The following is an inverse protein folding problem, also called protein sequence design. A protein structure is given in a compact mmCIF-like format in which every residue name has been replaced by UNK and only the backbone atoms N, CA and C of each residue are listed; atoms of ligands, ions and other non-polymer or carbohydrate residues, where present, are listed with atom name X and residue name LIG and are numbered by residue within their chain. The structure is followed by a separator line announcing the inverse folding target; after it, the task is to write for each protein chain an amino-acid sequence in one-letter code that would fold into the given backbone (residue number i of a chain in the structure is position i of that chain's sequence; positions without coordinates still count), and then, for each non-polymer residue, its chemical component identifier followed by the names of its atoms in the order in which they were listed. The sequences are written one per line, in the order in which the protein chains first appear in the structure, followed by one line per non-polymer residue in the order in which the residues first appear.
data_IF_963338419793
#
_entry.id   IF_963338419793
#
_cell.length_a   1.000
_cell.length_b   1.000
_cell.length_c   1.000
_cell.angle_alpha   90.00
_cell.angle_beta   90.00
_cell.angle_gamma   90.00
#
_symmetry.space_group_name_H-M   'P 1'
#
loop_
_entity.id
_entity.type
_entity.pdbx_description
1 polymer ?
#
# COMPACT_ATOMS: atom_id res chain seq x y z
N UNK A 1 64.78 36.46 -26.70
CA UNK A 1 63.78 36.62 -25.74
C UNK A 1 62.76 37.93 -26.30
N UNK A 2 63.22 38.90 -26.91
CA UNK A 2 62.05 40.12 -26.82
C UNK A 2 61.36 39.80 -27.91
N UNK A 3 61.83 39.28 -29.19
CA UNK A 3 60.89 38.97 -30.10
C UNK A 3 59.98 37.58 -30.08
N UNK A 4 60.27 37.14 -29.15
CA UNK A 4 58.68 36.13 -28.64
C UNK A 4 57.95 36.93 -27.88
N UNK A 5 58.47 37.86 -27.07
CA UNK A 5 57.10 38.87 -26.33
C UNK A 5 56.58 39.64 -27.07
N UNK A 6 57.48 40.23 -28.22
CA UNK A 6 56.48 41.06 -29.05
C UNK A 6 56.04 40.32 -29.91
N UNK A 7 55.84 39.20 -30.69
CA UNK A 7 55.23 38.51 -31.32
C UNK A 7 53.59 38.16 -30.18
N UNK A 8 54.26 37.62 -28.87
CA UNK A 8 52.89 37.21 -28.30
C UNK A 8 51.88 38.62 -28.26
N UNK A 9 52.63 39.82 -27.91
CA UNK A 9 52.04 40.99 -27.68
C UNK A 9 50.90 41.68 -28.80
N UNK A 10 51.57 40.93 -30.06
CA UNK A 10 50.27 41.47 -31.29
C UNK A 10 49.29 40.41 -31.59
N UNK A 11 49.68 38.82 -30.85
CA UNK A 11 48.73 37.75 -31.23
C UNK A 11 47.93 37.43 -30.45
N UNK A 12 48.59 37.64 -28.92
CA UNK A 12 47.43 37.79 -28.02
C UNK A 12 45.65 37.55 -28.03
N UNK A 13 44.90 38.74 -28.79
CA UNK A 13 43.46 39.00 -29.17
C UNK A 13 43.51 37.74 -30.07
N UNK A 14 44.20 37.12 -30.92
CA UNK A 14 43.84 36.15 -31.67
C UNK A 14 44.03 34.85 -30.54
N UNK A 15 45.08 34.47 -29.90
CA UNK A 15 45.02 33.56 -28.86
C UNK A 15 43.31 33.56 -27.99
N UNK A 16 43.29 34.70 -27.62
CA UNK A 16 42.13 34.80 -26.19
C UNK A 16 40.96 34.28 -26.84
N UNK A 17 40.72 34.89 -28.45
CA UNK A 17 39.57 34.61 -29.26
C UNK A 17 38.95 32.83 -29.44
N UNK A 18 40.13 32.20 -29.93
CA UNK A 18 40.66 30.86 -30.01
C UNK A 18 40.40 29.94 -28.21
N UNK A 19 41.10 30.72 -27.50
CA UNK A 19 40.63 29.88 -26.29
C UNK A 19 39.24 29.83 -26.07
N UNK A 20 38.22 31.26 -26.33
CA UNK A 20 37.56 31.67 -26.28
C UNK A 20 36.36 30.84 -26.79
N UNK A 21 36.34 30.58 -27.89
CA UNK A 21 35.60 29.55 -28.93
C UNK A 21 35.84 28.16 -28.32
N UNK A 22 37.06 27.41 -28.20
CA UNK A 22 37.24 26.30 -28.02
C UNK A 22 36.27 26.20 -26.30
N UNK A 23 36.41 26.90 -25.77
CA UNK A 23 36.24 27.15 -24.02
C UNK A 23 35.01 26.68 -24.28
N UNK A 24 34.16 28.10 -25.53
CA UNK A 24 32.64 27.45 -25.60
C UNK A 24 31.92 26.72 -25.92
N UNK A 25 32.35 26.11 -26.94
CA UNK A 25 32.46 24.73 -27.22
C UNK A 25 32.00 23.70 -26.42
N UNK A 26 33.49 23.27 -26.01
CA UNK A 26 33.39 22.57 -24.68
C UNK A 26 32.03 22.50 -23.67
N UNK A 27 31.98 23.75 -23.18
CA UNK A 27 31.27 24.11 -22.36
C UNK A 27 29.58 24.02 -22.86
N UNK A 28 29.40 24.11 -24.13
CA UNK A 28 28.40 24.03 -25.14
C UNK A 28 27.92 22.56 -25.27
N UNK A 29 28.66 21.84 -25.32
CA UNK A 29 28.76 20.07 -25.48
C UNK A 29 28.63 19.48 -23.93
N UNK A 30 29.20 19.98 -22.97
CA UNK A 30 28.62 19.79 -21.97
C UNK A 30 27.68 19.80 -21.30
N UNK A 31 27.17 21.21 -21.52
CA UNK A 31 25.48 21.27 -20.80
C UNK A 31 24.11 20.83 -21.83
N UNK A 32 25.01 21.03 -23.09
CA UNK A 32 23.36 20.08 -23.58
C UNK A 32 23.46 18.43 -23.54
N UNK A 33 24.74 17.74 -22.98
CA UNK A 33 24.61 16.63 -22.99
C UNK A 33 23.83 16.52 -21.23
N UNK A 34 24.72 17.48 -20.67
CA UNK A 34 23.49 17.51 -19.42
C UNK A 34 22.02 17.16 -19.17
N UNK A 35 21.72 18.60 -19.94
CA UNK A 35 20.37 18.68 -20.61
C UNK A 35 19.67 17.24 -21.19
N UNK A 36 20.50 16.55 -21.72
CA UNK A 36 19.50 15.27 -22.98
C UNK A 36 19.72 14.41 -21.45
N UNK A 37 20.74 14.30 -20.33
CA UNK A 37 20.85 13.22 -19.05
C UNK A 37 19.73 13.79 -18.18
N UNK A 38 19.46 14.82 -17.95
CA UNK A 38 18.29 15.12 -16.85
C UNK A 38 16.91 14.77 -17.20
N UNK A 39 16.56 15.54 -18.64
CA UNK A 39 15.88 14.93 -19.46
C UNK A 39 15.05 13.38 -19.35
N UNK A 40 16.29 12.29 -19.90
CA UNK A 40 15.97 11.37 -19.55
C UNK A 40 16.21 10.66 -17.52
N UNK A 41 16.50 11.27 -16.97
CA UNK A 41 16.35 11.03 -15.96
C UNK A 41 14.77 11.56 -15.38
N UNK A 42 14.47 12.51 -15.97
CA UNK A 42 13.09 12.81 -15.56
C UNK A 42 12.41 11.65 -15.94
N UNK A 43 12.35 11.53 -17.01
CA UNK A 43 11.24 10.24 -17.87
C UNK A 43 11.43 9.53 -17.05
N UNK A 44 12.42 8.65 -17.14
CA UNK A 44 12.17 7.56 -15.88
C UNK A 44 12.04 7.23 -14.29
N UNK A 45 12.18 8.55 -13.87
CA UNK A 45 11.03 8.97 -12.92
C UNK A 45 9.81 9.00 -13.07
N UNK A 46 9.35 9.99 -13.65
CA UNK A 46 7.91 9.89 -14.04
C UNK A 46 7.24 8.56 -14.35
N UNK A 47 8.25 7.48 -15.56
CA UNK A 47 7.86 6.32 -15.51
C UNK A 47 7.55 5.42 -14.09
N UNK A 48 8.79 5.43 -13.36
CA UNK A 48 8.72 4.61 -12.17
C UNK A 48 7.65 5.24 -10.82
N UNK A 49 6.83 6.61 -11.36
CA UNK A 49 6.40 7.15 -10.31
C UNK A 49 4.63 6.85 -10.96
N UNK A 50 4.71 6.81 -12.28
CA UNK A 50 3.37 6.01 -12.80
C UNK A 50 3.32 4.50 -12.37
N UNK A 51 3.98 3.40 -12.07
CA UNK A 51 4.17 2.50 -12.03
C UNK A 51 3.77 2.18 -10.62
N UNK A 52 3.99 2.74 -9.69
CA UNK A 52 4.01 2.88 -8.20
C UNK A 52 2.76 3.24 -7.85
N UNK A 53 2.23 4.47 -8.46
CA UNK A 53 0.69 4.92 -8.41
C UNK A 53 -0.37 3.65 -8.62
N UNK A 54 0.14 2.63 -9.87
CA UNK A 54 -0.60 2.05 -10.34
C UNK A 54 -1.00 0.57 -9.16
N UNK A 55 0.38 0.54 -8.78
CA UNK A 55 0.54 -0.65 -7.57
C UNK A 55 -0.09 0.04 -6.24
N UNK A 56 -0.31 1.36 -5.95
CA UNK A 56 -1.15 1.86 -5.02
C UNK A 56 -2.66 1.90 -5.54
N UNK A 57 -3.08 2.32 -6.63
CA UNK A 57 -4.56 1.68 -6.72
C UNK A 57 -4.80 0.47 -6.97
N UNK A 58 -4.18 -0.61 -7.55
CA UNK A 58 -4.55 -2.04 -7.09
C UNK A 58 -4.52 -2.13 -6.12
N UNK A 59 -3.25 -2.02 -4.63
CA UNK A 59 -3.48 -2.37 -3.88
C UNK A 59 -5.01 -1.52 -2.63
N UNK A 60 -4.87 -0.26 -2.95
CA UNK A 60 -6.44 0.28 -2.48
C UNK A 60 -7.61 -0.63 -2.68
N UNK A 61 -7.57 -1.06 -3.97
CA UNK A 61 -8.68 -1.53 -4.45
C UNK A 61 -8.91 -2.98 -3.45
N UNK A 62 -8.04 -3.76 -3.48
CA UNK A 62 -8.09 -5.39 -2.24
C UNK A 62 -8.45 -4.39 -0.91
N UNK A 63 -7.87 -3.41 -0.61
CA UNK A 63 -8.06 -2.99 1.04
C UNK A 63 -9.49 -2.45 1.25
N UNK A 64 -10.44 -2.22 -0.11
CA UNK A 64 -11.43 -1.33 0.14
C UNK A 64 -12.78 -2.90 0.11
N UNK A 65 -12.16 -3.81 -0.55
CA UNK A 65 -12.81 -5.60 -0.19
C UNK A 65 -12.45 -5.89 1.00
N UNK A 66 -11.44 -5.72 1.74
CA UNK A 66 -11.10 -6.38 3.25
C UNK A 66 -11.80 -5.08 3.82
N UNK A 67 -11.54 -3.88 3.38
CA UNK A 67 -12.44 -3.13 4.69
C UNK A 67 -14.10 -3.50 4.49
N UNK A 68 -14.78 -3.56 3.40
CA UNK A 68 -16.08 -3.65 3.39
C UNK A 68 -16.38 -4.77 4.07
N UNK A 69 -15.78 -6.26 3.78
CA UNK A 69 -15.95 -7.40 4.59
C UNK A 69 -15.82 -7.46 6.25
N UNK A 70 -14.99 -7.15 6.51
CA UNK A 70 -14.16 -6.82 8.05
C UNK A 70 -15.78 -5.56 8.49
N UNK A 71 -16.06 -4.67 7.84
CA UNK A 71 -17.35 -3.86 8.59
C UNK A 71 -18.84 -4.68 8.71
N UNK A 72 -18.75 -5.22 7.93
CA UNK A 72 -19.96 -6.30 7.80
C UNK A 72 -19.58 -7.39 8.96
N UNK A 73 -18.65 -8.10 9.13
CA UNK A 73 -18.40 -8.82 10.25
C UNK A 73 -18.62 -7.84 11.56
N UNK A 74 -17.63 -6.57 11.78
CA UNK A 74 -17.84 -6.30 12.91
C UNK A 74 -19.37 -5.86 13.28
N UNK A 75 -20.23 -5.25 12.49
CA UNK A 75 -21.28 -4.93 12.21
C UNK A 75 -22.83 -6.48 12.49
N UNK A 76 -22.34 -7.54 11.94
CA UNK A 76 -22.51 -8.86 12.76
C UNK A 76 -22.16 -9.38 13.72
N UNK A 77 -21.35 -9.21 14.04
CA UNK A 77 -20.74 -9.56 15.61
C UNK A 77 -21.63 -9.04 16.81
N UNK A 78 -22.11 -7.29 16.41
CA UNK A 78 -22.29 -6.65 16.97
C UNK A 78 -24.21 -6.58 17.21
N UNK A 79 -24.44 -7.08 16.11
CA UNK A 79 -25.58 -7.70 16.09
C UNK A 79 -26.28 -8.70 17.06
N UNK A 80 -25.76 -9.78 16.74
CA UNK A 80 -25.15 -11.10 17.57
C UNK A 80 -25.15 -10.72 18.79
N UNK A 81 -24.20 -9.95 19.33
CA UNK A 81 -23.80 -10.14 20.88
C UNK A 81 -25.08 -8.72 21.62
N UNK A 82 -25.57 -7.96 20.53
CA UNK A 82 -26.71 -7.08 21.34
C UNK A 82 -28.28 -8.09 21.33
N UNK A 83 -28.37 -8.55 20.61
CA UNK A 83 -29.86 -9.53 20.35
C UNK A 83 -29.56 -10.62 21.45
N UNK A 84 -30.98 -11.65 21.27
CA UNK A 84 -31.09 -12.47 21.73
C UNK A 84 -30.83 -14.17 20.99
N UNK A 85 -30.33 -14.67 21.04
CA UNK A 85 -29.29 -15.27 20.09
C UNK A 85 -29.67 -16.50 19.80
N UNK A 86 -30.75 -16.99 20.95
CA UNK A 86 -31.34 -17.99 21.12
C UNK A 86 -32.88 -17.90 20.72
N UNK A 87 -33.55 -17.05 20.70
CA UNK A 87 -35.08 -16.76 19.85
C UNK A 87 -34.62 -16.22 18.48
N UNK A 88 -33.56 -15.88 18.38
CA UNK A 88 -32.88 -15.02 16.71
C UNK A 88 -33.56 -16.19 15.98
N UNK A 89 -33.92 -15.41 14.58
CA UNK A 89 -34.63 -16.26 13.15
C UNK A 89 -33.74 -16.70 12.81
N UNK A 90 -33.65 -17.99 12.04
CA UNK A 90 -32.61 -19.25 11.60
C UNK A 90 -31.84 -18.42 10.68
N UNK A 91 -32.52 -18.20 9.69
CA UNK A 91 -32.04 -17.38 8.44
C UNK A 91 -31.32 -16.31 8.70
N UNK A 92 -31.59 -15.35 9.63
CA UNK A 92 -30.57 -14.48 10.40
C UNK A 92 -29.36 -14.68 10.56
N UNK A 93 -29.83 -15.65 12.13
CA UNK A 93 -28.68 -15.94 12.77
C UNK A 93 -27.35 -16.57 11.74
N UNK A 94 -27.81 -17.43 10.09
CA UNK A 94 -27.27 -17.96 9.68
C UNK A 94 -26.08 -17.40 8.58
N UNK A 95 -27.10 -15.66 8.42
CA UNK A 95 -26.57 -14.61 7.33
C UNK A 95 -25.20 -14.09 8.34
N UNK A 96 -25.72 -13.39 9.58
CA UNK A 96 -24.87 -13.23 10.35
C UNK A 96 -23.76 -14.23 11.09
N UNK A 97 -23.94 -15.09 11.13
CA UNK A 97 -22.76 -16.76 11.09
C UNK A 97 -21.95 -15.94 10.09
N UNK A 98 -22.37 -16.43 8.98
CA UNK A 98 -21.38 -16.36 7.78
C UNK A 98 -20.56 -15.03 7.64
N UNK A 99 -21.13 -14.00 8.20
CA UNK A 99 -20.16 -12.93 8.06
C UNK A 99 -19.04 -12.87 9.13
N UNK A 100 -19.54 -13.52 10.03
CA UNK A 100 -18.72 -13.67 11.13
C UNK A 100 -17.57 -14.84 11.21
N UNK A 101 -17.80 -15.45 10.64
CA UNK A 101 -17.23 -16.41 10.03
C UNK A 101 -16.07 -16.76 9.01
N UNK A 102 -16.09 -15.16 8.61
CA UNK A 102 -15.33 -14.92 7.24
C UNK A 102 -13.86 -14.11 8.05
N UNK A 103 -13.15 -14.13 7.18
CA UNK A 103 -11.36 -13.97 6.93
C UNK A 103 -11.09 -13.40 5.34
N UNK A 104 -10.45 -12.21 5.86
CA UNK A 104 -9.99 -11.39 4.56
C UNK A 104 -8.64 -11.53 4.43
N UNK A 105 -7.89 -11.56 3.21
CA UNK A 105 -6.75 -11.98 3.10
C UNK A 105 -6.15 -10.21 2.32
N UNK A 106 -4.94 -10.19 2.82
CA UNK A 106 -4.67 -9.09 2.14
C UNK A 106 -3.13 -9.61 1.21
N UNK A 107 -2.98 -9.15 -0.31
CA UNK A 107 -1.68 -9.59 -0.32
C UNK A 107 -1.11 -7.93 -0.81
N UNK A 108 -0.14 -7.52 -0.39
CA UNK A 108 0.73 -6.45 -0.83
C UNK A 108 0.90 -6.34 -2.18
N UNK A 109 1.03 -5.39 -3.05
CA UNK A 109 1.24 -5.12 -4.58
C UNK A 109 2.62 -4.01 -4.26
N UNK A 110 3.61 -4.74 -4.17
CA UNK A 110 5.21 -3.21 -4.08
C UNK A 110 6.24 -3.69 -5.34
N UNK A 111 5.91 -4.20 -6.54
CA UNK A 111 7.25 -4.65 -7.36
C UNK A 111 7.24 -3.15 -8.11
N UNK A 112 7.10 -2.25 -8.14
CA UNK A 112 7.17 -1.05 -8.53
C UNK A 112 8.32 -0.34 -7.48
N UNK A 113 7.77 -0.76 -6.36
CA UNK A 113 8.94 -0.36 -4.99
C UNK A 113 10.43 -0.99 -5.61
N UNK A 114 10.12 -2.55 -5.39
CA UNK A 114 11.22 -3.10 -5.15
C UNK A 114 12.03 -3.25 -6.99
N UNK A 115 11.73 -2.26 -7.35
CA UNK A 115 12.18 -2.24 -9.58
C UNK A 115 12.94 -0.99 -8.52
N UNK A 116 12.10 0.20 -8.22
CA UNK A 116 12.76 1.43 -7.55
C UNK A 116 13.99 1.07 -7.30
N UNK A 117 13.95 0.46 -5.79
CA UNK A 117 15.07 0.31 -5.18
C UNK A 117 16.30 -0.58 -5.88
N UNK A 118 16.25 -1.47 -6.38
CA UNK A 118 17.40 -1.85 -7.42
C UNK A 118 17.72 -1.51 -8.14
N UNK A 119 17.17 -0.51 -9.45
CA UNK A 119 17.31 0.32 -9.92
C UNK A 119 18.26 1.67 -10.00
N UNK A 120 18.68 2.23 -11.36
CA UNK A 120 19.50 3.55 -11.02
C UNK A 120 18.61 4.52 -10.86
N UNK A 121 17.12 4.36 -11.35
CA UNK A 121 15.69 5.67 -11.16
C UNK A 121 16.03 6.17 -9.90
N UNK A 122 16.54 7.78 -8.97
CA UNK A 122 16.28 8.07 -8.32
C UNK A 122 14.63 9.26 -8.15
N UNK A 123 14.04 8.98 -7.31
CA UNK A 123 12.94 9.74 -7.11
C UNK A 123 13.73 11.28 -6.90
N UNK A 124 13.92 12.60 -7.61
CA UNK A 124 14.34 14.35 -7.11
C UNK A 124 13.65 14.53 -6.37
N UNK A 125 12.12 14.55 -5.95
CA UNK A 125 11.32 15.14 -4.69
C UNK A 125 11.88 14.08 -3.26
N UNK A 126 12.88 14.54 -2.79
CA UNK A 126 13.34 13.66 -1.32
C UNK A 126 12.12 13.70 -0.33
N UNK A 127 10.98 14.24 -0.54
CA UNK A 127 10.72 14.04 0.73
C UNK A 127 9.09 13.28 -0.03
N UNK A 128 8.86 13.00 -0.76
CA UNK A 128 7.70 12.15 -1.58
C UNK A 128 9.04 10.65 -1.64
N UNK A 129 10.13 10.48 -2.25
CA UNK A 129 11.01 9.69 -1.42
C UNK A 129 10.55 9.12 -0.88
N UNK A 130 11.30 9.77 0.75
CA UNK A 130 10.86 9.24 2.50
C UNK A 130 9.41 8.52 2.05
N UNK A 131 8.26 9.29 1.47
CA UNK A 131 7.22 9.09 2.04
C UNK A 131 6.66 7.72 0.95
N UNK A 132 7.21 7.25 -0.04
CA UNK A 132 6.96 6.20 -0.41
C UNK A 132 8.08 5.04 0.14
N UNK A 133 9.18 5.32 0.52
CA UNK A 133 9.75 4.52 1.17
C UNK A 133 9.05 4.08 2.71
N UNK A 134 8.67 5.16 3.50
CA UNK A 134 7.92 4.53 4.85
C UNK A 134 6.73 4.17 4.47
N UNK A 135 5.97 4.38 3.34
CA UNK A 135 4.82 3.34 3.43
C UNK A 135 4.77 2.19 3.00
N UNK A 136 6.23 1.69 1.60
CA UNK A 136 6.47 0.15 1.57
C UNK A 136 6.80 -0.61 3.04
N UNK A 137 8.09 0.24 3.18
CA UNK A 137 8.62 -0.65 4.33
C UNK A 137 8.33 -0.69 5.68
N UNK A 138 7.39 0.47 6.09
CA UNK A 138 7.07 0.41 7.45
C UNK A 138 5.63 0.56 7.14
N UNK A 139 5.11 1.56 6.47
CA UNK A 139 3.39 1.34 6.68
C UNK A 139 2.53 -0.27 6.49
N UNK A 140 2.85 -0.45 5.25
CA UNK A 140 2.83 -1.78 4.70
C UNK A 140 2.82 -3.21 5.50
N UNK A 141 4.17 -2.98 5.82
CA UNK A 141 3.97 -4.14 6.54
C UNK A 141 3.76 -4.56 7.94
N UNK A 142 3.26 -3.26 8.64
CA UNK A 142 2.68 -3.13 9.73
C UNK A 142 1.40 -3.51 9.33
N UNK A 143 0.67 -3.17 8.50
CA UNK A 143 -1.01 -3.57 8.45
C UNK A 143 -0.67 -4.54 7.92
N UNK A 144 -0.05 -5.62 7.11
CA UNK A 144 -0.06 -6.76 6.59
C UNK A 144 0.35 -7.73 7.86
N UNK A 145 1.14 -7.65 8.97
CA UNK A 145 1.07 -8.34 10.16
C UNK A 145 0.19 -8.11 10.72
N UNK A 146 -0.62 -6.95 10.81
CA UNK A 146 -1.66 -7.12 11.80
C UNK A 146 -3.13 -8.00 11.34
N UNK A 147 -3.09 -7.91 9.71
CA UNK A 147 -4.02 -8.75 9.17
C UNK A 147 -3.21 -10.16 9.07
N UNK A 148 -2.86 -10.90 9.52
CA UNK A 148 -1.72 -11.95 9.31
C UNK A 148 -2.06 -12.16 11.68
N UNK A 149 -2.32 -11.33 12.10
CA UNK A 149 -2.67 -11.62 13.79
C UNK A 149 -3.86 -12.43 13.79
N UNK A 150 -4.95 -11.48 12.80
CA UNK A 150 -6.56 -11.87 12.69
C UNK A 150 -6.31 -12.99 11.93
N UNK A 151 -6.18 -13.52 10.71
CA UNK A 151 -6.26 -14.63 10.58
C UNK A 151 -5.26 -16.00 11.55
N UNK A 152 -4.39 -15.56 12.16
CA UNK A 152 -3.80 -16.83 13.24
C UNK A 152 -5.03 -16.90 14.02
N UNK A 153 -5.65 -16.32 14.51
CA UNK A 153 -7.15 -16.00 15.67
C UNK A 153 -7.95 -16.51 14.93
N UNK A 154 -8.00 -16.60 13.52
CA UNK A 154 -9.07 -17.21 13.26
C UNK A 154 -8.72 -18.35 13.02
N UNK A 155 -7.69 -18.72 12.89
CA UNK A 155 -7.36 -20.39 12.51
C UNK A 155 -7.32 -21.12 14.19
N UNK A 156 -6.93 -20.31 14.83
CA UNK A 156 -6.73 -21.29 16.35
C UNK A 156 -8.18 -21.05 16.82
N UNK A 157 -9.07 -20.29 16.61
CA UNK A 157 -10.43 -20.07 17.53
C UNK A 157 -11.42 -20.84 16.78
N UNK A 158 -11.69 -20.00 15.84
CA UNK A 158 -13.10 -20.04 14.93
C UNK A 158 -12.81 -20.92 13.80
N UNK A 159 -12.07 -21.61 13.27
CA UNK A 159 -11.69 -23.29 12.57
C UNK A 159 -12.47 -24.34 13.38
N UNK A 160 -12.13 -24.54 14.69
CA UNK A 160 -12.38 -25.84 15.69
C UNK A 160 -13.69 -25.02 15.98
N UNK A 161 -14.28 -23.76 16.39
CA UNK A 161 -15.93 -23.23 16.74
C UNK A 161 -16.82 -24.04 14.93
N UNK A 162 -16.25 -23.68 13.47
CA UNK A 162 -16.61 -24.33 12.63
C UNK A 162 -17.06 -25.50 12.13
N UNK A 163 -15.97 -26.53 12.76
CA UNK A 163 -15.73 -27.89 12.15
C UNK A 163 -16.95 -28.35 13.44
N UNK A 164 -17.20 -28.16 14.99
CA UNK A 164 -18.01 -28.40 15.95
C UNK A 164 -19.27 -28.29 15.57
N UNK A 165 -19.27 -27.18 15.14
CA UNK A 165 -20.97 -26.36 15.36
C UNK A 165 -21.71 -26.02 13.83
N UNK A 166 -21.08 -26.14 13.28
CA UNK A 166 -21.28 -25.44 11.69
C UNK A 166 -21.48 -26.66 10.41
N UNK A 167 -22.39 -27.01 10.12
CA UNK A 167 -23.02 -28.31 9.51
C UNK A 167 -23.02 -27.72 7.19
N UNK A 168 -23.41 -26.04 7.21
CA UNK A 168 -23.15 -25.98 6.01
C UNK A 168 -22.45 -24.55 6.16
N UNK A 169 -21.59 -24.40 5.29
CA UNK A 169 -21.00 -23.24 5.11
C UNK A 169 -21.25 -22.62 3.71
N UNK A 170 -21.55 -21.31 3.35
CA UNK A 170 -21.81 -20.90 1.79
C UNK A 170 -20.79 -19.44 2.08
N UNK A 171 -19.84 -18.94 1.84
CA UNK A 171 -18.64 -18.00 1.87
C UNK A 171 -19.57 -16.61 2.05
N UNK A 172 -19.68 -15.77 2.64
CA UNK A 172 -20.50 -14.44 2.63
C UNK A 172 -22.30 -14.63 2.47
N UNK A 173 -22.68 -15.91 2.56
CA UNK A 173 -23.92 -16.31 2.42
C UNK A 173 -24.72 -16.37 3.60
N UNK A 174 -24.43 -18.00 4.05
CA UNK A 174 -25.24 -18.45 5.12
C UNK A 174 -24.05 -19.54 5.54
N UNK A 175 -24.10 -19.60 6.94
CA UNK A 175 -23.35 -20.79 7.73
C UNK A 175 -24.34 -21.29 8.68
N UNK A 176 -24.63 -22.09 8.44
CA UNK A 176 -26.05 -22.68 8.97
C UNK A 176 -25.59 -23.71 10.30
N UNK A 177 -25.97 -23.65 11.69
CA UNK A 177 -25.48 -24.87 12.48
C UNK A 177 -25.90 -26.55 12.53
N UNK A 178 -25.05 -26.66 13.23
CA UNK A 178 -25.81 -29.05 13.06
C UNK A 178 -27.05 -28.69 14.22
N UNK A 179 -26.70 -27.83 15.04
CA UNK A 179 -28.10 -27.66 16.15
C UNK A 179 -27.44 -26.30 17.05
N UNK A 180 -29.02 -26.05 17.28
CA UNK A 180 -29.28 -24.56 18.29
C UNK A 180 -29.51 -25.13 19.40
N UNK A 181 -28.15 -25.80 20.31
CA UNK A 181 -28.01 -26.40 21.21
C UNK A 181 -27.76 -25.02 22.64
N UNK A 182 -27.54 -24.90 23.59
CA UNK A 182 -27.25 -24.58 24.53
C UNK A 182 -25.64 -24.39 24.49
N UNK A 183 -25.07 -25.40 24.23
CA UNK A 183 -23.52 -25.33 24.38
C UNK A 183 -23.35 -24.67 22.53
N UNK A 184 -23.75 -24.93 21.79
CA UNK A 184 -23.17 -23.95 20.65
C UNK A 184 -23.35 -22.63 20.87
N UNK A 185 -24.57 -22.17 21.52
CA UNK A 185 -24.78 -20.60 21.93
C UNK A 185 -23.75 -19.81 23.00
N UNK A 186 -23.49 -20.98 24.09
CA UNK A 186 -22.07 -20.99 24.84
C UNK A 186 -21.18 -20.68 24.41
N UNK A 187 -20.77 -21.36 22.93
CA UNK A 187 -19.27 -21.70 22.26
C UNK A 187 -19.76 -20.37 21.23
N UNK A 188 -21.00 -19.76 20.75
CA UNK A 188 -20.94 -18.38 19.75
C UNK A 188 -20.62 -17.38 20.60
N UNK A 189 -20.36 -17.26 21.75
CA UNK A 189 -20.99 -15.91 22.41
C UNK A 189 -19.40 -15.83 22.88
N UNK A 190 -18.83 -17.03 23.19
CA UNK A 190 -17.27 -16.87 23.75
C UNK A 190 -16.19 -16.34 22.70
N UNK A 191 -16.51 -16.99 21.50
CA UNK A 191 -15.85 -16.51 19.92
C UNK A 191 -16.24 -15.17 20.07
N UNK A 192 -17.56 -14.68 20.15
CA UNK A 192 -17.79 -13.42 19.51
C UNK A 192 -17.29 -12.25 20.76
N UNK A 193 -16.72 -12.45 21.73
CA UNK A 193 -16.48 -11.86 22.59
C UNK A 193 -15.14 -11.31 22.37
N UNK A 194 -14.26 -12.68 22.17
CA UNK A 194 -12.88 -12.44 21.60
C UNK A 194 -13.04 -11.60 20.41
N UNK A 195 -13.50 -11.68 18.98
CA UNK A 195 -13.41 -11.36 18.20
C UNK A 195 -13.68 -9.76 18.00
N UNK A 196 -14.78 -9.37 18.69
CA UNK A 196 -15.24 -7.82 18.45
C UNK A 196 -14.12 -6.86 18.69
N UNK A 197 -13.04 -6.97 19.58
CA UNK A 197 -12.58 -5.85 20.14
C UNK A 197 -11.38 -5.46 18.61
N UNK A 198 -10.71 -7.04 18.75
CA UNK A 198 -9.38 -7.25 17.86
C UNK A 198 -10.27 -7.04 16.46
N UNK A 199 -11.61 -7.28 15.94
CA UNK A 199 -12.04 -6.55 14.34
C UNK A 199 -12.19 -5.10 14.47
N UNK A 200 -12.87 -4.78 15.55
CA UNK A 200 -12.72 -3.13 15.84
C UNK A 200 -11.44 -2.53 15.41
N UNK A 201 -10.58 -3.13 16.42
CA UNK A 201 -9.28 -2.00 16.53
C UNK A 201 -8.46 -2.35 14.79
N UNK A 202 -8.18 -3.63 14.12
CA UNK A 202 -8.15 -4.24 12.47
C UNK A 202 -9.03 -3.57 11.59
N UNK A 203 -10.02 -3.07 11.73
CA UNK A 203 -10.92 -2.18 10.91
C UNK A 203 -10.11 -0.36 11.23
N UNK A 204 -9.94 -0.28 11.89
CA UNK A 204 -9.61 1.20 12.50
C UNK A 204 -8.51 1.04 11.49
N UNK A 205 -7.15 0.49 11.96
CA UNK A 205 -5.93 0.70 11.60
C UNK A 205 -5.98 0.09 9.94
N UNK A 206 -7.14 -0.61 9.41
CA UNK A 206 -6.55 -0.76 7.80
C UNK A 206 -7.06 0.68 7.23
N UNK A 207 -8.50 1.12 8.02
CA UNK A 207 -9.11 2.53 7.24
C UNK A 207 -8.13 3.59 7.38
N UNK A 208 -7.31 3.38 8.44
CA UNK A 208 -5.54 4.50 8.56
C UNK A 208 -4.95 4.02 7.19
N UNK A 209 -4.83 2.86 6.74
CA UNK A 209 -3.80 2.68 5.94
C UNK A 209 -4.28 3.05 4.89
N UNK A 210 -5.71 2.58 4.46
CA UNK A 210 -5.91 3.09 3.00
C UNK A 210 -6.29 4.74 3.11
N UNK A 211 -6.31 5.46 4.12
CA UNK A 211 -5.90 6.89 4.08
C UNK A 211 -4.33 7.28 3.64
N UNK A 212 -3.56 6.72 4.67
CA UNK A 212 -2.21 6.84 3.79
C UNK A 212 -1.90 6.62 2.42
N UNK A 213 -2.52 5.51 1.98
CA UNK A 213 -2.23 5.04 0.49
C UNK A 213 -2.72 6.12 0.12
N UNK A 214 -4.05 6.73 0.05
CA UNK A 214 -4.79 7.80 -0.90
C UNK A 214 -4.02 9.31 -0.78
N UNK A 215 -3.34 9.65 0.36
CA UNK A 215 -2.56 10.45 0.44
C UNK A 215 -1.29 10.30 -0.34
N UNK A 216 -0.92 9.48 -0.44
CA UNK A 216 0.21 9.67 -0.90
C UNK A 216 -0.03 9.15 -2.51
N UNK A 217 -0.74 8.74 -3.19
CA UNK A 217 -1.37 8.13 -4.33
C UNK A 217 -1.24 9.97 -5.02
N UNK A 218 -1.70 11.06 -4.27
CA UNK A 218 -2.43 12.60 -4.35
C UNK A 218 -1.06 13.25 -4.34
N UNK A 219 -0.01 12.84 -3.75
CA UNK A 219 1.55 13.19 -3.62
C UNK A 219 2.50 13.06 -5.03
N UNK A 220 2.22 12.44 -5.50
CA UNK A 220 2.44 11.41 -6.69
C UNK A 220 1.59 11.89 -7.84
N UNK A 221 0.58 11.97 -7.29
CA UNK A 221 -0.20 12.88 -8.91
C UNK A 221 0.21 14.53 -8.88
N UNK A 222 0.34 14.69 -7.77
CA UNK A 222 0.77 16.27 -7.59
C UNK A 222 2.12 15.94 -8.25
N UNK A 223 3.20 15.59 -8.08
CA UNK A 223 4.65 15.46 -8.32
C UNK A 223 4.74 15.00 -9.81
N UNK A 224 3.51 14.42 -10.88
CA UNK A 224 3.50 14.25 -11.94
C UNK A 224 2.65 15.01 -12.94
N UNK A 225 2.13 15.86 -12.59
CA UNK A 225 1.56 17.42 -13.11
C UNK A 225 2.64 18.88 -12.76
N UNK A 226 4.01 18.33 -12.04
CA UNK A 226 5.14 19.40 -12.00
C UNK A 226 6.06 19.17 -13.54
#
# INVERSE_FOLDING_TARGET
MKRIVQTLSQKWPEYLLEILVITIGILGAFTLNNWNENRKQRADEQRMLYEILDNLKEDRSQLLKAETQLSNSVKSISYMRSGDLQNMNEDTLSKHLALFINFYKYYPIDNAYETLKTSSISISNNELKNDISKYYEYTQNRTQSGLLDVESQFNVHLIPFVRTYIKNFEWLNKAQPKKRSDEFFTALQTELIGAKDNNTQTLAALRRFLENNRELQKKIETELNQ
#
